data_IF_192371422318
#
_entry.id   IF_192371422318
#
_cell.length_a   1.000
_cell.length_b   1.000
_cell.length_c   1.000
_cell.angle_alpha   90.00
_cell.angle_beta   90.00
_cell.angle_gamma   90.00
#
_symmetry.space_group_name_H-M   'P 1'
#
loop_
_entity.id
_entity.type
_entity.pdbx_description
1 polymer ?
#
# COMPACT_ATOMS: atom_id res chain seq x y z
N UNK A 1 -4.01 -2.24 -8.63
CA UNK A 1 -4.65 -3.39 -8.82
C UNK A 1 -4.66 -4.82 -8.97
N UNK A 2 -3.75 -4.18 -10.74
CA UNK A 2 -3.43 -5.58 -11.28
C UNK A 2 -2.36 -6.61 -10.34
N UNK A 3 -1.83 -6.38 -9.41
CA UNK A 3 -0.65 -7.35 -8.74
C UNK A 3 -1.81 -8.42 -8.38
N UNK A 4 -2.42 -7.75 -7.50
CA UNK A 4 -3.65 -8.42 -6.79
C UNK A 4 -4.17 -9.69 -7.66
N UNK A 5 -4.67 -9.32 -8.24
CA UNK A 5 -5.13 -10.19 -9.53
C UNK A 5 -4.13 -11.06 -10.27
N UNK A 6 -3.20 -10.70 -10.47
CA UNK A 6 -2.29 -12.14 -11.37
C UNK A 6 -1.74 -12.73 -10.08
N UNK A 7 -1.49 -12.05 -8.66
CA UNK A 7 -1.33 -13.26 -7.96
C UNK A 7 -2.66 -14.24 -7.54
N UNK A 8 -3.68 -13.95 -7.74
CA UNK A 8 -4.82 -15.14 -7.56
C UNK A 8 -4.59 -15.55 -9.05
N UNK A 9 -4.60 -15.41 -10.18
CA UNK A 9 -4.79 -16.01 -11.75
C UNK A 9 -3.68 -16.95 -12.38
N UNK A 10 -2.06 -16.46 -11.41
CA UNK A 10 -0.88 -17.13 -11.84
C UNK A 10 -0.97 -17.79 -10.95
N UNK A 11 -1.40 -18.59 -9.91
CA UNK A 11 -0.84 -19.64 -8.39
C UNK A 11 -0.15 -18.80 -7.12
N UNK A 12 0.55 -17.43 -7.87
CA UNK A 12 0.96 -17.51 -6.70
C UNK A 12 0.52 -16.92 -5.22
N UNK A 13 -0.66 -16.83 -5.17
CA UNK A 13 -1.59 -16.99 -3.60
C UNK A 13 -1.54 -18.64 -3.57
N UNK A 14 -1.62 -19.24 -4.31
CA UNK A 14 -2.01 -20.74 -4.23
C UNK A 14 -0.63 -21.51 -3.90
N UNK A 15 0.59 -20.72 -4.46
CA UNK A 15 2.06 -21.57 -3.99
C UNK A 15 2.43 -20.66 -2.10
N UNK A 16 1.49 -19.97 -2.21
CA UNK A 16 1.87 -19.64 -0.34
C UNK A 16 2.27 -17.73 -0.66
N UNK A 17 2.45 -17.02 -1.57
CA UNK A 17 2.58 -15.62 -1.55
C UNK A 17 1.37 -14.98 -1.11
N UNK A 18 1.21 -14.56 -0.46
CA UNK A 18 -0.04 -13.97 0.09
C UNK A 18 0.01 -12.00 0.59
N UNK A 19 1.73 -11.62 0.73
CA UNK A 19 1.29 -10.21 0.68
C UNK A 19 1.64 -9.63 -0.46
N UNK A 20 0.47 -8.37 -0.33
CA UNK A 20 0.86 -7.46 -1.81
C UNK A 20 1.70 -6.40 -0.78
N UNK A 21 2.99 -6.01 -1.12
CA UNK A 21 3.54 -4.92 -0.37
C UNK A 21 3.51 -3.83 -1.21
N UNK A 22 3.00 -2.52 -0.50
CA UNK A 22 3.62 -1.04 -1.09
C UNK A 22 4.77 -0.75 -0.21
N UNK A 23 6.07 -0.14 -1.14
CA UNK A 23 7.17 0.30 -0.62
C UNK A 23 7.10 1.83 -0.35
N UNK A 24 8.31 2.33 -0.51
CA UNK A 24 8.55 3.89 0.24
C UNK A 24 7.29 4.59 -1.19
N UNK A 25 6.89 6.11 -0.73
CA UNK A 25 6.81 6.94 -1.78
C UNK A 25 5.35 6.78 -1.65
N UNK A 26 4.71 6.06 -1.34
CA UNK A 26 2.87 5.66 -1.24
C UNK A 26 2.01 6.89 -0.90
N UNK A 27 2.66 7.83 0.54
CA UNK A 27 2.11 8.46 1.16
C UNK A 27 2.14 10.38 0.44
N UNK A 28 1.54 11.14 0.48
CA UNK A 28 1.57 12.59 -0.22
C UNK A 28 2.74 13.32 0.58
N UNK A 29 3.17 14.34 0.09
CA UNK A 29 4.24 14.83 0.58
C UNK A 29 4.13 15.60 1.67
N UNK A 30 3.02 15.55 2.69
CA UNK A 30 2.91 16.42 3.74
C UNK A 30 1.93 15.63 4.71
N UNK A 31 1.90 15.69 5.96
CA UNK A 31 0.96 14.85 6.60
C UNK A 31 -0.10 15.77 7.05
N UNK A 32 -1.40 15.04 7.50
CA UNK A 32 -2.70 16.00 7.56
C UNK A 32 -2.60 16.83 8.77
N UNK A 33 -3.54 17.07 9.04
CA UNK A 33 -3.64 18.59 9.83
C UNK A 33 -4.16 18.06 11.32
N UNK A 34 -3.62 16.20 11.42
CA UNK A 34 -3.97 16.20 12.48
C UNK A 34 -2.79 14.93 12.91
N UNK A 35 -1.88 15.45 11.88
CA UNK A 35 0.05 14.50 12.11
C UNK A 35 -0.08 13.43 11.48
N UNK A 36 -1.22 12.94 11.10
CA UNK A 36 -1.29 11.61 10.34
C UNK A 36 -0.62 11.39 8.91
N UNK A 37 -0.30 10.20 8.62
CA UNK A 37 0.50 10.25 7.30
C UNK A 37 -0.92 9.65 6.13
N UNK A 38 -0.26 10.18 4.36
CA UNK A 38 -1.72 10.78 4.21
C UNK A 38 -1.83 9.62 2.61
N UNK A 39 -2.39 9.24 2.26
CA UNK A 39 -2.48 8.33 0.79
C UNK A 39 -2.02 9.43 0.07
N UNK A 40 -1.16 9.23 -1.16
CA UNK A 40 -1.09 10.64 -1.87
C UNK A 40 -2.42 10.77 -2.94
N UNK A 41 -2.84 12.00 -3.41
CA UNK A 41 -4.39 11.90 -3.82
C UNK A 41 -4.25 11.64 -5.22
N UNK A 42 -3.43 11.44 -5.66
CA UNK A 42 -2.88 11.49 -7.11
C UNK A 42 -2.72 9.92 -7.59
N UNK A 43 -2.27 9.30 -6.93
CA UNK A 43 -2.04 7.77 -6.78
C UNK A 43 -2.67 7.14 -6.49
N UNK A 44 -3.47 7.38 -4.73
CA UNK A 44 -4.60 6.31 -4.16
C UNK A 44 -5.80 7.72 -3.76
N UNK A 45 -6.31 7.71 -5.39
CA UNK A 45 -7.47 8.83 -4.76
C UNK A 45 -8.68 8.14 -3.98
N UNK A 46 -8.73 7.14 -4.29
CA UNK A 46 -9.36 6.17 -3.19
C UNK A 46 -8.90 5.59 -1.55
N UNK A 47 -7.62 6.00 -1.79
CA UNK A 47 -7.12 5.77 -0.22
C UNK A 47 -6.36 4.17 0.05
N UNK A 48 -5.67 4.40 1.05
CA UNK A 48 -5.47 2.77 0.90
C UNK A 48 -6.38 2.10 1.74
N UNK A 49 -7.27 2.37 2.38
CA UNK A 49 -8.37 1.54 3.29
C UNK A 49 -9.14 1.19 1.56
N UNK A 50 -9.37 1.68 0.71
CA UNK A 50 -10.02 0.81 -0.35
C UNK A 50 -9.25 0.21 -1.11
N UNK A 51 -7.78 0.34 -1.09
CA UNK A 51 -7.16 -0.91 -1.83
C UNK A 51 -6.82 -1.89 -1.08
N UNK A 52 -6.98 -1.78 0.64
CA UNK A 52 -6.92 -2.87 1.63
C UNK A 52 -7.83 -3.89 1.92
N UNK A 53 -9.15 -3.00 1.05
CA UNK A 53 -10.44 -3.75 1.15
C UNK A 53 -10.23 -4.77 -0.19
N UNK A 54 -9.87 -3.96 -1.00
CA UNK A 54 -9.70 -4.45 -2.36
C UNK A 54 -8.78 -5.79 -2.24
N UNK A 55 -7.14 -6.40 -1.92
CA UNK A 55 -6.67 -7.01 -1.50
C UNK A 55 -7.21 -7.64 -0.39
N UNK A 56 -7.66 -7.91 0.29
CA UNK A 56 -8.71 -8.75 1.12
C UNK A 56 -9.51 -9.62 0.06
N UNK A 57 -10.19 -8.74 -0.10
CA UNK A 57 -11.12 -9.76 -1.39
C UNK A 57 -10.42 -10.91 -2.09
N UNK A 58 -9.43 -10.46 -2.65
CA UNK A 58 -8.58 -11.30 -3.17
C UNK A 58 -7.98 -12.79 -2.59
N UNK A 59 -7.86 -12.68 -0.79
CA UNK A 59 -7.41 -13.95 -0.05
C UNK A 59 -5.66 -13.46 0.53
N UNK A 60 -5.43 -11.97 0.08
CA UNK A 60 -4.02 -11.64 0.13
C UNK A 60 -4.02 -10.54 1.38
N UNK A 61 -3.27 -10.48 1.76
CA UNK A 61 -2.80 -9.22 3.19
C UNK A 61 -1.72 -8.09 2.42
N UNK A 62 -1.95 -6.82 2.99
CA UNK A 62 -1.22 -5.88 2.22
C UNK A 62 -0.18 -4.88 3.18
N UNK A 63 1.22 -5.54 2.86
CA UNK A 63 2.18 -4.67 3.67
C UNK A 63 2.23 -3.18 3.12
N UNK A 64 2.49 -2.63 4.10
CA UNK A 64 2.86 -0.62 3.85
C UNK A 64 4.66 -0.39 4.30
N UNK A 65 4.65 0.63 4.00
CA UNK A 65 5.91 1.19 4.38
C UNK A 65 5.54 2.50 5.26
N UNK A 66 6.95 2.47 5.75
CA UNK A 66 7.35 3.88 6.78
C UNK A 66 9.12 3.54 7.62
N UNK A 67 9.42 4.95 7.42
CA UNK A 67 10.56 5.02 8.43
C UNK A 67 10.56 5.35 9.87
N UNK A 68 11.95 4.93 10.32
CA UNK A 68 11.97 5.50 11.92
C UNK A 68 12.41 6.50 11.78
N UNK A 69 13.04 6.99 10.94
CA UNK A 69 14.26 8.49 10.97
C UNK A 69 12.74 9.46 10.69
N UNK A 70 13.37 10.63 10.47
CA UNK A 70 12.25 11.92 9.92
C UNK A 70 11.72 12.16 8.89
N UNK A 71 12.31 11.68 7.82
CA UNK A 71 11.94 10.95 6.57
C UNK A 71 12.20 10.09 6.31
N UNK A 72 11.95 9.47 5.39
CA UNK A 72 11.27 8.37 4.72
C UNK A 72 12.80 8.27 3.50
N UNK A 73 13.36 7.16 3.26
CA UNK A 73 15.03 6.95 2.16
C UNK A 73 14.25 8.23 0.75
N UNK A 74 13.23 8.13 0.59
CA UNK A 74 12.60 8.88 -0.19
C UNK A 74 12.64 10.52 -0.12
N UNK A 75 12.55 10.55 0.69
CA UNK A 75 12.46 11.66 1.56
C UNK A 75 10.87 12.56 1.57
N UNK A 76 9.88 11.41 2.04
CA UNK A 76 8.46 11.51 2.25
C UNK A 76 8.23 11.45 3.85
N UNK A 77 7.59 12.13 4.67
CA UNK A 77 6.98 12.06 5.90
C UNK A 77 6.85 11.00 6.76
#
# INVERSE_FOLDING_TARGET
MQMAELMVSDGWRDAGYDYLCIDDCWMAPERDSKGRLQADPQRFPSGIKHLANYVHSKGLKLGIYADVGNKTCAGFP
#
